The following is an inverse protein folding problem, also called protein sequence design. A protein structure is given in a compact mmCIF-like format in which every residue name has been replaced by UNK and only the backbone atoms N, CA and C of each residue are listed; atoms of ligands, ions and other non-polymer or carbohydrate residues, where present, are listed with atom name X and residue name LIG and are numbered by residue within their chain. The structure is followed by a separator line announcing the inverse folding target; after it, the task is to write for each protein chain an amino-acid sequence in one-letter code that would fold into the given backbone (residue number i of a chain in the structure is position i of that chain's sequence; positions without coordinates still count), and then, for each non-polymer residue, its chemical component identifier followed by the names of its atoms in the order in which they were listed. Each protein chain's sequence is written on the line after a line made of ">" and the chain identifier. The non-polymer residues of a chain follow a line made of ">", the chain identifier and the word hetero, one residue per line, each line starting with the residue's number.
data_IF_965049547199
#
_entry.id   IF_965049547199
#
_cell.length_a   1.000
_cell.length_b   1.000
_cell.length_c   1.000
_cell.angle_alpha   90.00
_cell.angle_beta   90.00
_cell.angle_gamma   90.00
#
_symmetry.space_group_name_H-M   'P 1'
#
loop_
_entity.id
_entity.type
_entity.pdbx_description
1 polymer ?
#
# COMPACT_ATOMS: atom_id res chain seq x y z
N UNK A 1 -0.18 4.44 -10.05
CA UNK A 1 -1.31 5.34 -9.54
C UNK A 1 -0.66 6.83 -10.05
N UNK A 2 0.56 7.72 -9.33
CA UNK A 2 0.75 8.74 -9.36
C UNK A 2 0.61 8.85 -11.03
N UNK A 3 1.41 8.24 -12.04
CA UNK A 3 2.05 8.81 -12.95
C UNK A 3 0.63 8.61 -14.00
N UNK A 4 -0.15 7.35 -13.63
CA UNK A 4 -1.46 7.05 -14.26
C UNK A 4 -2.11 8.58 -14.10
N UNK A 5 -2.41 9.03 -12.93
CA UNK A 5 -3.47 10.22 -12.83
C UNK A 5 -2.62 11.52 -13.52
N UNK A 6 -1.58 11.39 -13.99
CA UNK A 6 -0.91 12.36 -14.42
C UNK A 6 -1.10 12.50 -15.89
N UNK A 7 -0.96 11.27 -16.51
CA UNK A 7 -1.71 10.87 -17.64
C UNK A 7 -2.84 11.37 -17.95
N UNK A 8 -3.98 10.94 -16.75
CA UNK A 8 -5.32 11.56 -17.21
C UNK A 8 -5.68 12.86 -17.20
N UNK A 9 -4.60 13.70 -16.67
CA UNK A 9 -4.82 14.93 -16.34
C UNK A 9 -4.73 15.21 -17.87
N UNK A 10 -3.44 15.20 -18.37
CA UNK A 10 -3.09 15.56 -19.66
C UNK A 10 -3.99 15.36 -20.68
N UNK A 11 -4.73 14.05 -20.29
CA UNK A 11 -6.22 13.73 -21.40
C UNK A 11 -7.20 14.66 -21.24
N UNK A 12 -7.37 15.02 -20.55
CA UNK A 12 -8.27 16.31 -19.83
C UNK A 12 -7.81 17.36 -20.68
N UNK A 13 -6.49 17.61 -20.93
CA UNK A 13 -6.30 18.88 -21.41
C UNK A 13 -5.59 19.90 -20.71
N UNK A 14 -5.16 19.57 -19.35
CA UNK A 14 -4.22 19.63 -18.28
C UNK A 14 -2.42 20.35 -18.41
N UNK A 15 -1.89 21.47 -18.89
CA UNK A 15 -0.86 21.36 -19.47
C UNK A 15 0.31 20.79 -18.91
N UNK A 16 1.32 20.51 -19.71
CA UNK A 16 2.57 20.01 -19.58
C UNK A 16 2.95 20.15 -17.89
N UNK A 17 3.41 21.66 -18.05
CA UNK A 17 3.89 22.53 -16.19
C UNK A 17 2.76 21.97 -15.53
N UNK A 18 1.44 22.35 -15.68
CA UNK A 18 0.56 22.21 -14.76
C UNK A 18 0.72 20.46 -14.38
N UNK A 19 0.53 19.79 -15.08
CA UNK A 19 0.52 18.43 -14.51
C UNK A 19 2.16 17.57 -13.68
N UNK A 20 2.87 18.49 -14.14
CA UNK A 20 4.10 18.52 -13.63
C UNK A 20 4.09 19.05 -11.70
N UNK A 21 3.67 20.23 -11.73
CA UNK A 21 3.19 21.00 -10.83
C UNK A 21 1.93 20.05 -9.82
N UNK A 22 1.22 19.48 -10.76
CA UNK A 22 -0.01 18.58 -9.59
C UNK A 22 0.76 17.47 -9.14
N UNK A 23 1.74 16.77 -10.09
CA UNK A 23 2.54 15.52 -9.58
C UNK A 23 3.41 15.92 -8.31
N UNK A 24 4.14 16.88 -7.86
CA UNK A 24 4.56 17.44 -7.17
C UNK A 24 4.33 17.52 -6.00
N UNK A 25 2.78 18.34 -6.23
CA UNK A 25 2.20 18.54 -5.03
C UNK A 25 1.24 17.09 -4.30
N UNK A 26 1.10 16.12 -5.48
CA UNK A 26 0.75 14.65 -4.76
C UNK A 26 1.23 13.81 -4.69
N UNK A 27 2.31 13.49 -4.71
CA UNK A 27 3.24 12.49 -4.46
C UNK A 27 3.72 12.31 -2.94
N UNK A 28 3.22 12.91 -1.96
CA UNK A 28 3.44 12.28 -0.57
C UNK A 28 1.70 12.34 -0.15
N UNK A 29 1.00 12.30 -0.87
CA UNK A 29 -0.45 11.88 -0.62
C UNK A 29 -0.80 10.69 -0.84
N UNK A 30 0.05 9.72 -1.51
CA UNK A 30 -0.51 8.63 -2.15
C UNK A 30 0.01 7.34 -0.78
N UNK A 31 -0.84 6.97 0.07
CA UNK A 31 -0.53 6.22 0.80
C UNK A 31 0.21 4.94 0.59
N UNK A 32 1.33 4.09 1.00
CA UNK A 32 1.74 2.70 1.43
C UNK A 32 1.57 2.02 2.44
N UNK A 33 0.94 1.02 2.28
CA UNK A 33 0.27 -0.40 3.05
C UNK A 33 0.85 -1.21 2.52
N UNK A 34 1.63 -1.76 3.56
CA UNK A 34 1.71 -3.44 3.19
C UNK A 34 2.34 -4.16 3.83
N UNK A 35 2.02 -5.43 4.12
CA UNK A 35 2.63 -6.59 4.92
C UNK A 35 2.89 -7.36 4.19
N UNK A 36 3.94 -8.63 4.85
CA UNK A 36 4.79 -9.49 3.87
C UNK A 36 4.78 -10.85 4.89
N UNK A 37 5.09 -11.91 4.53
CA UNK A 37 4.63 -12.84 5.28
C UNK A 37 6.32 -13.29 5.61
N UNK A 38 6.96 -13.29 5.38
CA UNK A 38 8.61 -13.24 5.86
C UNK A 38 9.63 -12.36 5.78
N UNK A 39 10.02 -11.83 6.90
CA UNK A 39 11.13 -10.89 6.59
C UNK A 39 12.36 -10.90 5.88
N UNK A 40 12.93 -12.22 6.00
CA UNK A 40 14.09 -12.54 5.61
C UNK A 40 14.27 -12.05 4.03
N UNK A 41 13.20 -12.09 3.29
CA UNK A 41 13.29 -11.32 1.60
C UNK A 41 13.71 -9.99 1.68
N UNK A 42 13.42 -9.22 2.22
CA UNK A 42 13.47 -7.74 2.46
C UNK A 42 14.67 -7.86 3.49
N UNK A 43 15.04 -8.33 3.94
CA UNK A 43 16.75 -8.35 4.82
C UNK A 43 17.54 -8.62 3.68
N UNK A 44 17.01 -9.86 2.96
CA UNK A 44 18.70 -10.18 1.83
C UNK A 44 18.44 -9.20 0.40
N UNK A 45 17.74 -8.68 0.57
CA UNK A 45 17.56 -7.27 -0.53
C UNK A 45 18.16 -5.98 -0.20
N UNK A 46 18.32 -5.87 1.24
CA UNK A 46 19.04 -4.95 1.96
C UNK A 46 17.93 -3.90 2.58
N UNK A 47 16.86 -3.78 1.87
CA UNK A 47 15.92 -2.77 2.31
C UNK A 47 14.97 -2.96 3.86
N UNK A 48 15.78 -3.52 5.13
CA UNK A 48 15.35 -3.51 5.79
C UNK A 48 16.10 -2.89 7.17
N UNK A 49 16.74 -1.73 6.88
CA UNK A 49 17.78 -1.33 7.89
C UNK A 49 17.08 -1.16 9.43
N UNK A 50 15.86 -1.03 9.33
CA UNK A 50 15.54 -0.43 10.87
C UNK A 50 14.14 -1.58 11.33
N UNK A 51 13.83 -2.62 10.30
CA UNK A 51 13.59 -4.31 10.77
C UNK A 51 14.00 -4.84 11.11
N UNK A 52 15.31 -5.27 11.21
CA UNK A 52 16.42 -6.18 11.07
C UNK A 52 16.23 -6.71 12.66
N UNK A 53 15.81 -5.52 13.92
CA UNK A 53 15.26 -6.30 15.17
C UNK A 53 14.12 -6.85 15.45
N UNK A 54 13.54 -7.08 14.07
CA UNK A 54 12.08 -7.74 13.62
C UNK A 54 12.27 -9.82 13.45
N UNK A 55 13.85 -9.57 13.27
CA UNK A 55 14.21 -10.96 12.73
C UNK A 55 14.52 -11.58 13.26
N UNK A 56 13.89 -12.86 13.86
CA UNK A 56 13.92 -13.95 14.50
C UNK A 56 13.60 -14.16 16.34
N UNK A 57 12.80 -14.06 16.59
CA UNK A 57 12.00 -14.02 17.98
C UNK A 57 10.50 -14.43 18.23
N UNK A 58 9.62 -14.41 17.36
CA UNK A 58 8.33 -15.15 17.55
C UNK A 58 8.24 -15.34 16.17
N UNK A 59 7.85 -16.67 16.36
CA UNK A 59 6.77 -17.54 15.54
C UNK A 59 5.50 -16.96 15.42
N UNK A 60 5.18 -16.31 13.79
CA UNK A 60 4.05 -16.18 12.96
C UNK A 60 3.64 -14.09 13.40
N UNK A 61 4.82 -13.99 13.54
CA UNK A 61 4.78 -12.39 13.79
C UNK A 61 4.72 -11.48 11.79
N UNK A 62 3.68 -10.99 11.52
CA UNK A 62 3.64 -10.75 10.13
C UNK A 62 3.03 -8.73 10.60
N UNK A 63 4.70 -8.33 10.21
CA UNK A 63 4.56 -7.12 9.97
C UNK A 63 3.54 -6.43 8.84
N UNK A 64 3.34 -5.12 9.39
CA UNK A 64 2.40 -4.30 8.73
C UNK A 64 3.66 -3.16 8.89
N UNK A 65 3.77 -2.54 7.23
CA UNK A 65 4.90 -1.58 7.20
C UNK A 65 4.21 -0.59 6.18
N UNK A 66 4.86 0.56 6.36
CA UNK A 66 4.47 1.53 5.05
C UNK A 66 5.92 2.53 4.71
N UNK A 67 5.66 3.62 3.97
CA UNK A 67 6.44 4.63 3.53
C UNK A 67 6.49 5.71 3.85
N UNK A 68 7.03 6.53 4.66
CA UNK A 68 6.77 7.57 5.16
C UNK A 68 7.50 8.99 4.12
N UNK A 69 7.11 9.93 4.43
CA UNK A 69 7.56 11.13 3.11
C UNK A 69 8.82 10.95 2.91
N UNK A 70 9.94 10.76 3.97
CA UNK A 70 11.37 10.62 3.47
C UNK A 70 12.09 9.23 2.73
N UNK A 71 10.53 8.33 2.29
CA UNK A 71 11.28 7.14 1.44
C UNK A 71 11.59 6.05 2.20
N UNK A 72 11.84 5.89 3.27
CA UNK A 72 12.30 4.59 3.67
C UNK A 72 10.86 3.81 4.08
N UNK A 73 11.41 2.36 4.25
CA UNK A 73 10.75 1.68 5.08
C UNK A 73 10.70 1.17 6.18
N UNK A 74 9.63 1.59 6.79
CA UNK A 74 8.83 1.57 8.29
C UNK A 74 8.24 0.58 8.69
N UNK A 75 8.49 0.03 10.15
CA UNK A 75 7.24 -0.97 10.60
C UNK A 75 6.18 0.04 11.46
N UNK A 76 4.90 -0.01 10.95
CA UNK A 76 3.84 0.25 11.19
C UNK A 76 3.61 -0.18 12.79
N UNK A 77 3.12 -1.75 12.24
CA UNK A 77 2.68 -2.23 13.59
C UNK A 77 3.40 -4.14 13.26
N UNK A 78 3.65 -4.70 14.77
CA UNK A 78 3.91 -6.15 14.44
C UNK A 78 2.56 -6.87 15.00
N UNK A 79 2.11 -7.53 14.16
CA UNK A 79 1.09 -8.19 14.44
C UNK A 79 1.34 -9.88 14.43
N UNK A 80 0.46 -10.87 15.01
CA UNK A 80 0.38 -12.07 15.27
C UNK A 80 -0.75 -12.54 14.41
N UNK A 81 -0.32 -13.12 13.03
CA UNK A 81 -1.06 -14.16 12.24
C UNK A 81 -1.46 -13.45 11.23
N UNK A 82 -1.43 -13.69 10.10
CA UNK A 82 -1.72 -13.43 8.58
C UNK A 82 -2.71 -12.54 8.56
N UNK A 83 -4.29 -13.23 9.11
CA UNK A 83 -5.42 -12.44 8.94
C UNK A 83 -5.48 -11.67 10.01
N UNK A 84 -4.90 -11.54 11.31
CA UNK A 84 -4.86 -10.54 11.59
C UNK A 84 -4.12 -8.90 11.55
N UNK A 85 -3.47 -9.80 10.72
CA UNK A 85 -2.41 -7.84 9.74
C UNK A 85 -3.44 -8.09 8.72
N UNK A 86 -4.07 -8.60 8.18
CA UNK A 86 -4.60 -8.25 6.48
C UNK A 86 -6.26 -7.21 7.45
N UNK A 87 -6.66 -7.70 8.44
CA UNK A 87 -7.68 -7.12 9.24
C UNK A 87 -7.21 -5.54 9.45
N UNK A 88 -6.02 -5.54 10.12
CA UNK A 88 -5.20 -4.01 10.20
C UNK A 88 -4.30 -3.31 9.38
N UNK A 89 -4.33 -3.43 8.30
CA UNK A 89 -3.89 -2.96 6.83
C UNK A 89 -5.67 -2.40 6.58
N UNK A 90 -6.64 -3.33 6.38
CA UNK A 90 -7.58 -2.98 6.07
C UNK A 90 -8.35 -1.72 6.59
N UNK A 91 -8.20 -1.90 7.74
CA UNK A 91 -8.52 -1.21 9.00
C UNK A 91 -7.58 0.55 8.83
N UNK A 92 -6.90 0.26 8.55
CA UNK A 92 -5.92 1.79 8.29
C UNK A 92 -6.01 2.41 7.11
N UNK A 93 -6.50 1.51 5.72
CA UNK A 93 -7.14 2.03 4.54
C UNK A 93 -8.33 2.63 5.05
N UNK A 94 -9.31 1.73 5.58
CA UNK A 94 -10.60 2.51 5.93
C UNK A 94 -10.84 4.02 6.48
N UNK A 95 -10.03 3.74 7.95
CA UNK A 95 -9.35 5.11 8.49
C UNK A 95 -9.30 6.39 7.88
N UNK A 96 -8.44 5.78 6.71
CA UNK A 96 -8.26 7.37 5.89
C UNK A 96 -9.18 7.64 5.36
N UNK A 97 -9.94 6.94 4.66
CA UNK A 97 -10.82 6.83 3.62
C UNK A 97 -11.72 7.36 3.96
N UNK A 98 -11.97 7.44 5.43
CA UNK A 98 -13.28 7.81 6.26
C UNK A 98 -13.14 9.01 5.94
N UNK A 99 -11.66 9.71 6.49
CA UNK A 99 -11.24 11.37 6.70
C UNK A 99 -11.58 12.30 5.31
N UNK A 100 -11.74 11.77 4.19
CA UNK A 100 -11.74 12.60 2.61
C UNK A 100 -13.13 12.13 2.28
N UNK A 101 -13.46 12.99 1.30
CA UNK A 101 -14.54 12.69 0.47
C UNK A 101 -13.80 11.60 -0.89
N UNK A 102 -13.88 10.41 -0.63
CA UNK A 102 -13.38 8.94 -1.25
C UNK A 102 -14.07 8.53 -2.69
N UNK A 103 -15.33 9.32 -3.11
CA UNK A 103 -16.54 9.21 -3.70
C UNK A 103 -15.48 9.33 -5.14
N UNK A 104 -15.41 7.55 -6.04
CA UNK A 104 -14.88 7.80 -7.10
C UNK A 104 -13.33 7.55 -7.18
N UNK A 105 -12.82 7.28 -5.73
CA UNK A 105 -11.47 7.08 -5.75
C UNK A 105 -10.83 5.81 -5.65
N UNK A 106 -9.82 6.21 -6.61
CA UNK A 106 -8.95 4.71 -6.85
C UNK A 106 -8.30 3.83 -5.54
N UNK A 107 -8.02 3.02 -5.68
CA UNK A 107 -7.60 2.16 -4.73
C UNK A 107 -6.41 0.82 -5.68
N UNK A 108 -5.11 0.91 -5.64
CA UNK A 108 -4.65 -0.70 -6.08
C UNK A 108 -4.15 -0.90 -4.97
N UNK A 109 -4.22 -2.32 -5.21
CA UNK A 109 -3.49 -3.60 -4.19
C UNK A 109 -3.06 -4.69 -5.34
N UNK A 110 -1.94 -4.45 -4.86
CA UNK A 110 -0.73 -5.71 -5.62
C UNK A 110 -0.25 -6.56 -4.58
N UNK A 111 -0.15 -7.80 -5.21
CA UNK A 111 0.11 -9.33 -4.32
C UNK A 111 1.30 -9.92 -4.81
N UNK A 112 1.80 -10.35 -3.95
CA UNK A 112 3.30 -11.71 -4.47
C UNK A 112 2.13 -12.65 -4.44
N UNK A 113 1.42 -13.73 -5.23
CA UNK A 113 1.35 -15.21 -4.89
C UNK A 113 -0.02 -15.11 -3.59
N UNK A 114 -0.90 -14.10 -3.35
CA UNK A 114 -1.49 -14.25 -2.21
C UNK A 114 -2.83 -13.42 -3.21
N UNK A 115 -3.21 -14.07 -4.22
CA UNK A 115 -4.23 -13.66 -4.50
C UNK A 115 -5.88 -13.26 -3.81
N UNK A 116 -6.52 -14.02 -3.12
CA UNK A 116 -7.45 -14.11 -2.55
C UNK A 116 -7.07 -13.19 -1.03
N UNK A 117 -6.53 -13.32 -0.33
CA UNK A 117 -5.99 -11.95 0.52
C UNK A 117 -6.42 -10.85 -0.27
N UNK A 118 -5.85 -10.51 -1.34
CA UNK A 118 -5.83 -9.19 -1.81
C UNK A 118 -7.71 -8.99 -2.38
N UNK A 119 -8.37 -9.99 -2.83
CA UNK A 119 -9.52 -10.15 -2.70
C UNK A 119 -10.42 -10.03 -1.87
N UNK A 120 -10.14 -10.84 -0.31
CA UNK A 120 -10.62 -10.19 0.55
C UNK A 120 -10.70 -8.52 1.15
N UNK A 121 -9.71 -8.06 1.36
CA UNK A 121 -9.35 -6.38 1.69
C UNK A 121 -10.17 -5.83 0.41
N UNK A 122 -9.91 -6.10 -1.20
CA UNK A 122 -10.63 -5.71 -2.04
C UNK A 122 -12.56 -5.55 -1.61
N UNK A 123 -12.71 -6.63 -0.79
CA UNK A 123 -14.04 -7.10 -1.02
C UNK A 123 -14.60 -5.93 0.66
N UNK A 124 -13.89 -6.05 1.50
CA UNK A 124 -14.07 -5.13 3.04
C UNK A 124 -14.09 -3.64 2.40
N UNK A 125 -13.08 -3.31 1.48
CA UNK A 125 -13.42 -2.14 1.23
C UNK A 125 -14.07 -1.59 0.53
N UNK A 126 -15.26 -2.00 -0.69
CA UNK A 126 -15.62 -2.08 -1.28
C UNK A 126 -17.24 -2.28 -0.51
N UNK A 127 -17.24 -2.98 0.20
CA UNK A 127 -18.46 -3.93 1.19
C UNK A 127 -19.06 -1.99 1.81
N UNK A 128 -17.70 -1.27 2.67
CA UNK A 128 -17.87 0.30 3.45
C UNK A 128 -17.99 0.91 2.80
N UNK A 129 -17.39 1.52 1.49
CA UNK A 129 -17.37 2.38 0.60
C UNK A 129 -17.77 1.66 -0.95
N UNK A 130 -18.87 1.92 -0.93
CA UNK A 130 -19.96 1.09 -2.26
C UNK A 130 -19.97 2.50 -3.68
N UNK A 131 -19.49 3.58 -3.22
CA UNK A 131 -19.33 4.87 -3.93
C UNK A 131 -17.95 4.89 -4.49
N UNK A 132 -16.60 3.85 -3.56
CA UNK A 132 -15.46 4.26 -4.24
C UNK A 132 -14.90 3.68 -5.86
N UNK A 133 -14.40 4.52 -6.64
CA UNK A 133 -14.22 3.99 -7.86
C UNK A 133 -13.88 2.86 -7.76
N UNK A 134 -12.53 2.28 -8.68
CA UNK A 134 -11.83 1.50 -9.06
C UNK A 134 -10.87 1.05 -8.28
N UNK A 135 -11.32 -0.52 -7.79
CA UNK A 135 -10.40 -1.63 -6.86
C UNK A 135 -9.37 -1.99 -8.26
N UNK A 136 -8.14 -1.92 -8.27
CA UNK A 136 -7.25 -2.75 -9.10
C UNK A 136 -6.41 -3.99 -8.56
N UNK A 137 -6.69 -5.25 -8.67
CA UNK A 137 -5.92 -5.95 -8.08
C UNK A 137 -4.98 -6.39 -9.24
N UNK A 138 -3.40 -6.58 -8.74
CA UNK A 138 -2.47 -6.90 -9.62
C UNK A 138 -1.39 -7.30 -9.09
N UNK A 139 -1.09 -8.42 -9.74
CA UNK A 139 0.42 -9.67 -9.66
C UNK A 139 1.54 -8.46 -9.56
N UNK A 140 2.19 -8.51 -8.57
CA UNK A 140 3.66 -7.76 -8.29
C UNK A 140 4.55 -8.13 -9.49
N UNK A 141 5.04 -6.97 -10.12
CA UNK A 141 6.42 -7.57 -10.68
C UNK A 141 7.72 -8.29 -10.11
N UNK A 142 8.28 -9.07 -10.90
CA UNK A 142 8.94 -10.12 -10.62
C UNK A 142 10.48 -9.69 -9.89
N UNK A 143 10.62 -8.34 -9.93
CA UNK A 143 11.93 -7.85 -9.54
C UNK A 143 11.26 -7.45 -7.81
N UNK A 144 10.72 -7.16 -7.78
CA UNK A 144 9.78 -6.38 -6.52
C UNK A 144 9.52 -7.84 -5.76
N UNK A 145 8.84 -8.19 -6.46
CA UNK A 145 8.88 -9.68 -5.93
C UNK A 145 9.23 -10.76 -4.85
N UNK A 146 10.54 -10.60 -6.12
CA UNK A 146 11.89 -11.15 -5.27
C UNK A 146 12.55 -10.84 -4.29
N UNK A 147 12.08 -9.45 -4.00
CA UNK A 147 12.47 -8.44 -2.68
C UNK A 147 11.92 -8.83 -1.69
N UNK A 148 10.95 -9.23 -2.06
CA UNK A 148 9.45 -9.26 -1.06
C UNK A 148 9.20 -10.64 -0.37
N UNK A 149 9.37 -11.52 -1.57
CA UNK A 149 8.47 -12.48 -1.40
C UNK A 149 7.43 -13.04 -1.31
N UNK A 150 7.40 -14.04 -1.47
CA UNK A 150 5.60 -14.72 -1.63
C UNK A 150 4.20 -14.24 -0.21
N UNK A 151 3.46 -13.86 -0.33
CA UNK A 151 2.63 -13.45 0.61
C UNK A 151 2.77 -11.59 0.79
N UNK A 152 4.04 -10.99 0.03
CA UNK A 152 3.40 -9.77 -0.09
C UNK A 152 2.08 -8.99 -0.28
N UNK A 153 1.79 -8.23 0.33
CA UNK A 153 0.00 -7.79 -0.10
C UNK A 153 0.81 -5.70 -0.06
N UNK A 154 0.20 -5.14 -0.74
CA UNK A 154 0.40 -3.38 -0.33
C UNK A 154 -0.60 -2.95 -0.85
N UNK A 155 -1.34 -1.92 -0.69
CA UNK A 155 -2.45 -1.11 -1.15
C UNK A 155 -1.71 0.14 -1.36
N UNK A 156 -2.26 0.98 -2.26
CA UNK A 156 -1.80 2.31 -2.80
C UNK A 156 -3.46 2.96 -3.28
N UNK A 157 -2.96 4.62 -2.39
CA UNK A 157 -4.52 5.28 -2.43
C UNK A 157 -4.15 6.18 -1.88
N UNK A 158 -4.76 7.66 -2.57
CA UNK A 158 -4.82 8.73 -2.41
C UNK A 158 -5.38 9.20 -0.81
N UNK A 159 -4.93 10.11 0.05
CA UNK A 159 -5.28 10.13 1.07
C UNK A 159 -4.58 11.71 1.97
N UNK A 160 -4.68 11.83 3.00
CA UNK A 160 -4.35 13.07 3.66
C UNK A 160 -2.75 12.96 4.00
N UNK A 161 -1.94 12.12 3.75
CA UNK A 161 -0.52 11.81 4.10
C UNK A 161 -0.36 9.82 4.14
N UNK A 162 1.12 10.23 4.69
CA UNK A 162 1.47 9.04 4.38
C UNK A 162 1.60 8.01 5.81
N UNK A 163 1.57 8.79 6.73
CA UNK A 163 2.12 8.42 8.41
C UNK A 163 0.38 7.46 8.71
N UNK A 164 0.56 6.21 9.08
CA UNK A 164 -0.63 6.01 9.74
C UNK A 164 -0.45 6.19 11.65
N UNK A 165 -1.35 7.22 11.10
CA UNK A 165 -2.07 7.49 12.76
C UNK A 165 -2.26 6.09 13.75
#
# INVERSE_FOLDING_TARGET
>A
MLVQNMVSRMEEGMSFDDVIAWGEANKLKIAHRFTVDDLNYLKAGGRVSNASALVGSILNIKPVLYVPDKGTLEVAKKIRGRKNALKYITDCVLRNLRAIDCTGAEIHILHADCFSDAELVSSAIRSEFPMIGKIEITSLGVVIGAHCGPGLLTIFYFCGGRTPE
#
